data_IF_285181532058
#
_entry.id   IF_285181532058
#
_cell.length_a   1.000
_cell.length_b   1.000
_cell.length_c   1.000
_cell.angle_alpha   90.00
_cell.angle_beta   90.00
_cell.angle_gamma   90.00
#
_symmetry.space_group_name_H-M   'P 1'
#
loop_
_entity.id
_entity.type
_entity.pdbx_description
1 polymer ?
#
# COMPACT_ATOMS: atom_id res chain seq x y z
N UNK A 1 33.05 -28.90 0.24
CA UNK A 1 31.98 -27.95 0.38
C UNK A 1 31.85 -27.21 -1.45
N UNK A 2 30.91 -28.32 -1.59
CA UNK A 2 30.59 -28.08 -3.16
C UNK A 2 28.71 -28.37 -3.28
N UNK A 3 28.06 -28.16 -2.27
CA UNK A 3 26.58 -28.64 -2.19
C UNK A 3 25.96 -26.92 -2.59
N UNK A 4 26.10 -25.37 -1.87
CA UNK A 4 25.92 -24.15 -2.00
C UNK A 4 25.69 -23.91 -3.11
N UNK A 5 25.00 -23.16 -3.18
CA UNK A 5 24.38 -22.91 -4.99
C UNK A 5 24.53 -23.73 -6.10
N UNK A 6 24.57 -24.75 -5.89
CA UNK A 6 24.82 -25.74 -6.79
C UNK A 6 23.42 -26.00 -7.86
N UNK A 7 23.63 -25.21 -8.89
CA UNK A 7 22.53 -25.40 -10.41
C UNK A 7 21.78 -24.22 -10.16
N UNK A 8 21.95 -23.40 -8.92
CA UNK A 8 20.82 -22.29 -9.48
C UNK A 8 22.03 -21.10 -9.84
N UNK A 9 20.85 -19.96 -10.52
CA UNK A 9 21.45 -18.61 -10.47
C UNK A 9 20.97 -17.43 -9.24
N UNK A 10 22.04 -16.34 -9.51
CA UNK A 10 21.73 -15.26 -8.29
C UNK A 10 20.18 -14.83 -8.19
N UNK A 11 19.65 -14.68 -9.29
CA UNK A 11 17.86 -14.14 -9.50
C UNK A 11 17.53 -15.21 -8.73
N UNK A 12 17.33 -16.83 -8.86
CA UNK A 12 17.06 -17.79 -7.67
C UNK A 12 16.37 -17.27 -6.71
N UNK A 13 18.04 -16.85 -5.66
CA UNK A 13 17.99 -16.68 -4.57
C UNK A 13 17.41 -15.18 -4.19
N UNK A 14 17.52 -14.97 -4.71
CA UNK A 14 17.16 -13.21 -4.55
C UNK A 14 15.80 -13.14 -4.55
N UNK A 15 15.06 -13.19 -6.18
CA UNK A 15 13.48 -13.45 -6.41
C UNK A 15 13.03 -14.35 -5.37
N UNK A 16 13.59 -15.31 -5.07
CA UNK A 16 12.94 -16.00 -3.46
C UNK A 16 12.56 -16.01 -2.64
N UNK A 17 13.78 -14.98 -2.64
CA UNK A 17 14.03 -14.23 -0.94
C UNK A 17 12.76 -12.98 -1.07
N UNK A 18 12.87 -12.01 -2.17
CA UNK A 18 11.92 -11.21 -2.02
C UNK A 18 10.53 -11.80 -1.78
N UNK A 19 9.89 -12.67 -2.71
CA UNK A 19 8.88 -13.51 -2.71
C UNK A 19 8.05 -13.81 -0.95
N UNK A 20 9.65 -14.41 -0.11
CA UNK A 20 9.21 -14.82 1.04
C UNK A 20 9.15 -13.14 1.88
N UNK A 21 9.91 -12.21 1.47
CA UNK A 21 9.50 -10.83 2.41
C UNK A 21 8.00 -10.48 1.85
N UNK A 22 7.46 -10.45 0.87
CA UNK A 22 6.00 -10.07 0.60
C UNK A 22 5.40 -10.89 0.62
N UNK A 23 5.17 -12.14 0.89
CA UNK A 23 4.44 -12.94 1.49
C UNK A 23 3.94 -12.30 3.44
N UNK A 24 5.30 -12.49 3.71
CA UNK A 24 5.57 -11.39 5.50
C UNK A 24 4.63 -10.26 5.37
N UNK A 25 5.34 -8.95 4.14
CA UNK A 25 4.30 -7.61 3.90
C UNK A 25 2.83 -8.20 3.69
N UNK A 26 2.42 -8.86 2.55
CA UNK A 26 0.84 -9.17 2.51
C UNK A 26 0.25 -9.26 3.67
N UNK A 27 0.50 -10.35 4.74
CA UNK A 27 -0.09 -10.45 6.21
C UNK A 27 -0.18 -9.80 6.75
N UNK A 28 1.10 -8.63 7.09
CA UNK A 28 1.22 -7.07 7.87
C UNK A 28 0.45 -6.26 7.24
N UNK A 29 0.18 -5.76 5.69
CA UNK A 29 -0.59 -4.67 5.29
C UNK A 29 -1.96 -5.71 5.06
N UNK A 30 -2.57 -6.43 5.10
CA UNK A 30 -3.88 -7.32 5.28
C UNK A 30 -4.24 -6.77 6.53
N UNK A 31 -3.74 -6.95 7.54
CA UNK A 31 -4.14 -6.53 9.18
C UNK A 31 -3.89 -5.13 9.14
N UNK A 32 -3.05 -4.11 9.09
CA UNK A 32 -3.19 -3.23 9.07
C UNK A 32 -4.34 -2.37 8.07
N UNK A 33 -4.59 -3.11 6.84
CA UNK A 33 -5.98 -2.56 6.09
C UNK A 33 -7.20 -2.56 6.83
N UNK A 34 -7.25 -3.91 7.15
CA UNK A 34 -8.39 -4.08 8.30
C UNK A 34 -8.60 -3.21 9.15
N UNK A 35 -7.30 -3.12 10.37
CA UNK A 35 -7.50 -2.15 11.57
C UNK A 35 -7.80 -0.89 11.13
N UNK A 36 -7.70 -0.22 9.63
CA UNK A 36 -7.56 0.82 9.17
C UNK A 36 -9.29 1.30 8.53
N UNK A 37 -9.87 -0.01 8.47
CA UNK A 37 -11.45 -0.26 8.32
C UNK A 37 -11.99 -0.08 9.49
N UNK A 38 -11.26 -0.55 10.08
CA UNK A 38 -12.20 -0.67 11.74
C UNK A 38 -11.94 0.82 12.20
N UNK A 39 -11.04 1.35 12.35
CA UNK A 39 -10.93 2.87 12.67
C UNK A 39 -11.44 3.65 11.54
N UNK A 40 -12.06 3.87 10.86
CA UNK A 40 -13.17 4.12 9.82
C UNK A 40 -14.72 4.11 10.24
N UNK A 41 -14.96 2.78 10.60
CA UNK A 41 -16.03 2.56 11.17
C UNK A 41 -16.29 3.15 12.36
N UNK A 42 -15.10 3.12 13.47
CA UNK A 42 -15.76 3.88 14.96
C UNK A 42 -15.43 5.35 14.22
N UNK A 43 -14.68 6.21 13.53
CA UNK A 43 -14.85 7.92 13.54
C UNK A 43 -16.07 7.34 12.75
N UNK A 44 -17.12 6.62 12.04
CA UNK A 44 -18.11 7.00 11.40
C UNK A 44 -19.34 6.83 12.58
N UNK A 45 -19.41 6.34 13.95
CA UNK A 45 -20.37 6.23 14.96
C UNK A 45 -19.65 7.60 15.80
N UNK A 46 -18.22 7.95 15.63
CA UNK A 46 -18.27 9.37 16.39
C UNK A 46 -19.14 10.90 15.57
N UNK A 47 -18.60 10.77 14.37
CA UNK A 47 -18.64 11.64 13.62
C UNK A 47 -19.68 11.92 12.39
N UNK A 48 -20.10 10.69 12.20
CA UNK A 48 -21.33 10.62 11.28
C UNK A 48 -22.70 11.13 10.91
N UNK A 49 -23.01 11.82 12.07
CA UNK A 49 -24.22 12.65 12.23
C UNK A 49 -23.50 14.41 11.69
N UNK A 50 -22.45 14.59 11.99
CA UNK A 50 -21.88 15.90 11.57
C UNK A 50 -22.31 16.29 9.99
N UNK A 51 -23.13 17.48 10.30
CA UNK A 51 -23.84 17.99 8.75
C UNK A 51 -22.12 19.43 8.68
N UNK A 52 -22.18 19.52 7.33
CA UNK A 52 -21.43 20.09 6.51
C UNK A 52 -21.09 21.01 5.30
N UNK A 53 -20.55 21.28 4.86
CA UNK A 53 -20.65 21.87 2.80
C UNK A 53 -20.15 20.61 2.37
N UNK A 54 -20.82 20.24 1.21
CA UNK A 54 -20.17 19.42 0.15
C UNK A 54 -19.34 20.63 -0.73
N UNK A 55 -18.81 19.46 -1.37
CA UNK A 55 -17.68 20.17 -2.16
C UNK A 55 -17.55 19.76 -3.60
N UNK A 56 -17.53 20.41 -4.75
CA UNK A 56 -17.68 19.85 -5.98
C UNK A 56 -17.01 20.66 -6.86
N UNK A 57 -16.23 20.26 -7.50
CA UNK A 57 -14.77 21.03 -8.58
C UNK A 57 -14.49 22.00 -7.80
N UNK A 58 -14.25 21.55 -6.53
CA UNK A 58 -13.67 22.90 -5.21
C UNK A 58 -14.10 23.90 -4.60
N UNK A 59 -15.58 23.58 -5.23
CA UNK A 59 -17.02 25.16 -4.71
C UNK A 59 -17.52 24.06 -3.81
N UNK A 60 -18.11 24.83 -3.02
CA UNK A 60 -19.00 25.03 -2.11
C UNK A 60 -20.30 24.21 -2.95
N UNK A 61 -20.95 23.63 -2.39
CA UNK A 61 -22.43 22.73 -2.93
C UNK A 61 -23.23 22.87 -2.03
N UNK A 62 -24.30 21.47 -1.80
CA UNK A 62 -25.29 21.11 -0.95
C UNK A 62 -24.63 20.65 0.59
N UNK A 63 -25.36 20.82 1.42
CA UNK A 63 -25.08 20.21 2.97
C UNK A 63 -24.98 18.73 2.72
N UNK A 64 -23.88 17.70 3.13
CA UNK A 64 -23.60 16.63 3.00
C UNK A 64 -23.04 16.24 4.80
N UNK A 65 -23.62 14.74 5.12
CA UNK A 65 -23.03 14.03 6.19
C UNK A 65 -21.60 13.83 6.14
N UNK A 66 -20.99 13.44 7.63
CA UNK A 66 -20.19 12.74 7.59
C UNK A 66 -19.90 11.81 7.50
N UNK A 67 -21.05 11.04 7.53
CA UNK A 67 -21.35 9.51 7.32
C UNK A 67 -21.23 9.18 5.63
N UNK A 68 -21.64 10.54 4.73
CA UNK A 68 -22.12 10.05 3.26
C UNK A 68 -20.55 10.07 2.53
N UNK A 69 -19.67 11.11 3.40
CA UNK A 69 -18.21 11.47 3.10
C UNK A 69 -17.13 9.93 3.35
N UNK A 70 -17.53 9.47 4.75
CA UNK A 70 -17.35 8.18 5.06
C UNK A 70 -17.05 7.08 4.17
N UNK A 71 -18.53 6.92 3.67
CA UNK A 71 -18.60 5.97 2.81
C UNK A 71 -17.98 6.03 1.69
N UNK A 72 -17.77 6.89 0.78
CA UNK A 72 -16.87 7.28 -0.30
C UNK A 72 -15.05 6.79 0.08
N UNK A 73 -14.94 6.67 1.65
CA UNK A 73 -14.13 6.69 1.87
C UNK A 73 -13.35 4.99 2.33
N UNK A 74 -14.70 4.06 2.28
CA UNK A 74 -15.00 2.72 2.94
C UNK A 74 -15.55 1.81 1.92
N UNK A 75 -15.82 2.76 0.66
CA UNK A 75 -16.06 1.81 -0.50
C UNK A 75 -14.96 1.10 -1.14
N UNK A 76 -14.14 1.50 -1.03
CA UNK A 76 -12.39 0.64 -1.60
C UNK A 76 -12.34 -0.62 -1.02
N UNK A 77 -12.21 -0.77 0.05
CA UNK A 77 -11.52 -1.63 1.38
C UNK A 77 -11.94 -2.87 0.80
N UNK A 78 -12.95 -3.30 0.27
CA UNK A 78 -13.45 -4.78 0.29
C UNK A 78 -12.78 -5.35 -0.80
N UNK A 79 -12.57 -4.70 -2.12
CA UNK A 79 -12.17 -4.92 -3.30
C UNK A 79 -10.44 -4.57 -3.40
N UNK A 80 -9.39 -4.42 -1.85
CA UNK A 80 -8.14 -4.58 -1.57
C UNK A 80 -7.97 -5.78 -0.86
N UNK A 81 -9.35 -6.39 -0.35
CA UNK A 81 -9.00 -7.78 0.23
C UNK A 81 -8.68 -8.71 -1.12
N UNK A 82 -9.99 -8.77 -1.82
CA UNK A 82 -10.72 -9.45 -3.42
C UNK A 82 -9.17 -9.72 -3.77
N UNK A 83 -8.48 -7.93 -3.83
CA UNK A 83 -7.18 -8.13 -5.03
C UNK A 83 -6.12 -9.16 -3.76
N UNK A 84 -6.15 -8.70 -3.36
CA UNK A 84 -4.94 -9.32 -1.82
C UNK A 84 -5.13 -10.76 -2.18
N UNK A 85 -6.12 -11.22 -1.75
CA UNK A 85 -6.05 -12.83 -2.10
C UNK A 85 -5.93 -13.69 -3.64
N UNK A 86 -6.57 -12.67 -4.61
CA UNK A 86 -6.11 -12.99 -6.19
C UNK A 86 -5.03 -13.02 -6.74
N UNK A 87 -4.22 -11.79 -5.71
CA UNK A 87 -2.85 -11.61 -5.87
C UNK A 87 -1.53 -12.77 -5.38
N UNK A 88 -1.88 -13.25 -4.43
CA UNK A 88 -1.15 -14.40 -3.28
C UNK A 88 -0.50 -15.37 -4.55
N UNK A 89 -1.98 -15.68 -5.26
CA UNK A 89 -1.07 -17.50 -5.64
C UNK A 89 -0.50 -17.01 -7.05
N UNK A 90 -0.41 -15.59 -7.49
CA UNK A 90 -0.20 -15.06 -8.73
C UNK A 90 1.60 -14.86 -7.97
N UNK A 91 2.17 -14.29 -7.23
CA UNK A 91 3.06 -13.83 -6.46
C UNK A 91 4.11 -14.82 -5.78
N UNK A 92 2.91 -15.65 -4.48
CA UNK A 92 3.89 -16.89 -3.79
C UNK A 92 4.27 -18.19 -4.37
N UNK A 93 5.07 -17.62 -5.28
CA UNK A 93 5.64 -18.65 -6.13
C UNK A 93 6.97 -18.62 -6.02
N UNK A 94 7.89 -19.55 -6.29
CA UNK A 94 9.43 -20.23 -6.44
C UNK A 94 9.96 -19.61 -7.44
N UNK A 95 10.89 -18.72 -7.40
CA UNK A 95 11.93 -18.41 -8.66
C UNK A 95 12.91 -19.91 -8.67
N UNK A 96 12.74 -20.64 -9.36
CA UNK A 96 13.95 -21.96 -9.73
C UNK A 96 14.13 -22.05 -11.33
N UNK A 97 14.85 -21.18 -11.94
CA UNK A 97 14.79 -21.42 -13.29
C UNK A 97 16.60 -21.97 -13.88
N UNK A 98 17.71 -21.29 -12.74
CA UNK A 98 18.60 -21.85 -12.67
C UNK A 98 19.61 -20.61 -13.96
N UNK A 99 20.30 -20.78 -14.82
CA UNK A 99 21.39 -19.50 -15.52
C UNK A 99 20.47 -18.99 -16.58
N UNK A 100 19.14 -19.59 -17.23
CA UNK A 100 18.99 -19.14 -18.17
C UNK A 100 17.30 -19.39 -18.01
N UNK A 101 17.21 -19.97 -17.44
CA UNK A 101 15.24 -20.35 -16.83
C UNK A 101 15.02 -21.77 -17.51
N UNK A 102 15.90 -22.66 -18.46
CA UNK A 102 15.58 -23.64 -18.55
C UNK A 102 15.05 -24.91 -17.63
N UNK A 103 15.24 -24.57 -15.90
CA UNK A 103 14.81 -25.35 -15.04
C UNK A 103 15.38 -27.11 -14.94
N UNK A 104 16.59 -27.13 -14.81
CA UNK A 104 16.92 -28.74 -15.52
C UNK A 104 16.57 -29.77 -14.15
N UNK A 105 16.46 -29.18 -12.71
CA UNK A 105 16.17 -29.95 -11.63
C UNK A 105 14.90 -29.57 -10.64
N UNK A 106 13.58 -30.04 -11.91
CA UNK A 106 12.20 -29.57 -11.29
C UNK A 106 12.20 -30.50 -9.76
N UNK A 107 12.75 -31.45 -9.17
CA UNK A 107 12.35 -32.17 -8.17
C UNK A 107 12.93 -31.85 -6.95
N UNK A 108 13.93 -30.97 -7.14
CA UNK A 108 14.58 -30.34 -6.18
C UNK A 108 13.72 -28.81 -6.04
N UNK A 109 12.91 -28.44 -7.38
CA UNK A 109 12.48 -26.77 -7.39
C UNK A 109 10.99 -27.14 -6.48
N UNK A 110 10.25 -28.38 -6.77
CA UNK A 110 9.14 -28.91 -6.08
C UNK A 110 9.55 -28.69 -4.56
N UNK A 111 10.33 -29.92 -4.38
CA UNK A 111 10.94 -30.18 -2.91
C UNK A 111 10.95 -28.74 -2.11
N UNK A 112 11.71 -27.57 -2.62
CA UNK A 112 12.13 -25.98 -2.20
C UNK A 112 11.29 -25.31 -2.08
N UNK A 113 10.11 -25.71 -3.01
CA UNK A 113 8.79 -24.82 -2.92
C UNK A 113 7.82 -25.25 -1.84
N UNK A 114 7.61 -26.62 -1.47
CA UNK A 114 7.39 -27.57 -0.17
C UNK A 114 7.81 -26.90 0.99
N UNK A 115 8.61 -26.80 1.27
CA UNK A 115 9.78 -26.18 2.24
C UNK A 115 9.41 -24.97 2.64
N UNK A 116 9.42 -23.79 1.39
CA UNK A 116 9.66 -22.26 1.63
C UNK A 116 7.62 -22.10 2.00
N UNK A 117 7.18 -23.12 1.86
CA UNK A 117 5.52 -22.94 1.76
C UNK A 117 5.23 -21.89 0.58
N UNK A 118 5.95 -22.31 -0.50
CA UNK A 118 5.43 -21.22 -2.43
C UNK A 118 4.39 -22.47 -3.07
N UNK A 119 3.96 -21.62 -4.06
CA UNK A 119 4.01 -22.44 -4.88
C UNK A 119 5.24 -22.94 -6.18
N UNK A 120 4.92 -24.05 -6.89
CA UNK A 120 6.13 -24.61 -7.71
C UNK A 120 5.50 -23.80 -8.95
N UNK A 121 6.04 -23.09 -9.85
CA UNK A 121 5.12 -22.60 -11.09
C UNK A 121 5.69 -23.47 -11.71
N UNK A 122 4.98 -23.76 -12.84
CA UNK A 122 5.89 -24.56 -14.40
C UNK A 122 7.04 -24.27 -14.85
N UNK A 123 7.80 -22.77 -14.79
CA UNK A 123 7.82 -21.97 -15.44
C UNK A 123 8.85 -21.12 -14.76
N UNK A 124 10.20 -21.07 -14.77
CA UNK A 124 10.97 -19.56 -14.29
C UNK A 124 10.21 -18.63 -14.76
N UNK A 125 10.59 -17.67 -14.32
CA UNK A 125 9.53 -16.05 -14.29
C UNK A 125 10.70 -14.96 -14.11
N UNK A 126 12.33 -15.05 -14.82
CA UNK A 126 13.09 -14.08 -14.41
C UNK A 126 13.14 -13.09 -15.00
N UNK A 127 12.22 -13.34 -16.47
CA UNK A 127 11.91 -11.84 -17.02
C UNK A 127 10.35 -11.76 -17.39
N UNK A 128 9.28 -12.55 -16.59
CA UNK A 128 8.19 -12.12 -16.28
C UNK A 128 8.03 -11.43 -15.18
N UNK A 129 7.84 -10.28 -14.71
CA UNK A 129 7.63 -9.74 -13.94
C UNK A 129 6.27 -9.30 -13.61
N UNK A 130 4.85 -9.49 -14.19
CA UNK A 130 3.69 -9.28 -14.39
C UNK A 130 3.36 -9.55 -12.89
N UNK A 131 3.10 -10.60 -12.23
CA UNK A 131 2.80 -10.19 -10.87
C UNK A 131 3.57 -9.64 -9.66
N UNK A 132 5.19 -8.87 -10.09
CA UNK A 132 5.64 -7.84 -8.93
C UNK A 132 4.85 -6.69 -9.35
N UNK A 133 4.55 -6.03 -10.80
CA UNK A 133 4.27 -5.57 -11.21
C UNK A 133 2.74 -5.02 -10.18
N UNK A 134 1.72 -6.04 -10.95
CA UNK A 134 0.83 -5.94 -9.98
C UNK A 134 0.66 -6.03 -8.88
N UNK A 135 1.55 -6.52 -7.69
CA UNK A 135 1.79 -6.69 -6.41
C UNK A 135 1.81 -5.08 -6.11
N UNK A 136 2.96 -4.68 -6.66
CA UNK A 136 2.88 -3.12 -6.30
C UNK A 136 2.06 -1.85 -6.48
N UNK A 137 1.32 -2.32 -7.41
CA UNK A 137 0.20 -1.97 -8.21
C UNK A 137 -0.97 -1.70 -6.96
N UNK A 138 -1.23 -2.90 -6.59
CA UNK A 138 -2.32 -3.03 -5.16
C UNK A 138 -1.55 -2.11 -3.58
N UNK A 139 -0.22 -2.47 -3.94
CA UNK A 139 0.19 -0.98 -2.68
C UNK A 139 0.14 0.01 -3.23
N UNK A 140 0.36 0.95 -4.60
CA UNK A 140 0.25 1.88 -4.37
C UNK A 140 -1.26 2.28 -4.89
N UNK A 141 -2.66 1.91 -5.19
CA UNK A 141 -4.00 1.68 -4.98
C UNK A 141 -4.14 2.08 -3.57
N UNK A 142 -3.38 1.46 -2.32
CA UNK A 142 -3.76 1.60 -1.05
C UNK A 142 -3.35 2.90 -0.87
N UNK A 143 -1.97 3.10 -0.88
CA UNK A 143 -1.58 4.46 -0.69
C UNK A 143 -1.91 5.61 -1.10
N UNK A 144 -2.94 5.25 -2.72
CA UNK A 144 -3.55 6.24 -3.24
C UNK A 144 -4.97 6.56 -2.52
N UNK A 145 -5.65 5.77 -2.10
CA UNK A 145 -6.87 6.02 -1.20
C UNK A 145 -6.97 6.62 -0.05
N UNK A 146 -5.57 6.26 0.21
CA UNK A 146 -5.26 6.78 1.95
C UNK A 146 -4.42 8.40 1.75
N UNK A 147 -3.99 8.47 0.63
CA UNK A 147 -4.00 9.49 -0.01
C UNK A 147 -5.09 10.78 0.27
N UNK A 148 -5.94 10.25 -0.82
CA UNK A 148 -7.48 10.74 -0.62
C UNK A 148 -7.98 11.37 0.55
N UNK A 149 -8.06 10.54 1.30
CA UNK A 149 -8.57 10.47 2.26
C UNK A 149 -7.91 11.66 3.64
N UNK A 150 -6.25 11.31 2.89
CA UNK A 150 -5.85 12.77 3.96
C UNK A 150 -6.00 13.79 2.91
N UNK A 151 -6.06 13.85 1.75
CA UNK A 151 -6.62 15.10 1.08
C UNK A 151 -7.90 16.16 1.67
N UNK A 152 -8.98 14.71 1.93
CA UNK A 152 -10.14 15.25 2.30
C UNK A 152 -9.93 16.07 3.58
N UNK A 153 -9.16 15.41 4.59
CA UNK A 153 -9.05 15.55 5.91
C UNK A 153 -7.98 17.21 5.70
N UNK A 154 -7.29 17.11 5.07
CA UNK A 154 -6.35 18.67 4.90
C UNK A 154 -6.94 19.73 4.22
N UNK A 155 -8.57 19.60 3.58
CA UNK A 155 -9.24 20.39 2.75
C UNK A 155 -10.57 20.59 4.09
N UNK A 156 -11.11 19.97 4.68
CA UNK A 156 -11.80 20.06 5.79
C UNK A 156 -11.19 20.61 7.11
N UNK A 157 -9.68 20.40 7.65
CA UNK A 157 -9.37 21.29 8.31
C UNK A 157 -8.86 22.78 7.85
N UNK A 158 -9.03 23.03 6.49
CA UNK A 158 -8.84 24.28 6.22
C UNK A 158 -9.88 25.34 6.48
N UNK A 159 -10.87 24.40 6.04
CA UNK A 159 -12.63 24.97 6.14
C UNK A 159 -13.13 25.18 6.95
N UNK A 160 -12.48 24.48 8.31
CA UNK A 160 -12.68 24.60 9.80
C UNK A 160 -13.92 23.66 10.13
N UNK A 161 -14.07 22.71 9.42
CA UNK A 161 -15.37 21.58 9.16
C UNK A 161 -14.65 20.43 9.90
N UNK A 162 -13.66 20.53 10.62
CA UNK A 162 -12.62 18.86 11.45
C UNK A 162 -11.68 20.02 11.96
N UNK A 163 -11.46 19.29 13.46
CA UNK A 163 -9.76 19.43 14.21
C UNK A 163 -9.29 18.26 13.79
N UNK A 164 -8.07 18.52 14.36
CA UNK A 164 -7.13 17.12 14.51
C UNK A 164 -6.41 17.65 15.78
N UNK A 165 -6.70 16.26 16.84
CA UNK A 165 -6.32 16.80 18.02
C UNK A 165 -4.72 15.87 17.80
N UNK A 166 -4.08 16.93 18.71
CA UNK A 166 -2.37 16.56 18.72
C UNK A 166 -1.80 16.80 17.35
N UNK A 167 -2.66 17.30 16.40
CA UNK A 167 -1.87 17.98 15.24
C UNK A 167 -0.66 18.69 15.34
N UNK A 168 0.60 18.41 14.22
CA UNK A 168 1.66 18.73 14.39
C UNK A 168 1.77 20.63 15.28
N UNK A 169 1.91 20.99 16.30
CA UNK A 169 1.60 22.25 16.96
C UNK A 169 3.21 23.06 16.43
N UNK A 170 2.39 24.30 16.10
CA UNK A 170 3.42 25.77 15.84
C UNK A 170 4.44 26.09 16.82
N UNK A 171 5.45 25.70 16.90
CA UNK A 171 6.23 26.96 17.85
C UNK A 171 6.39 28.51 18.19
N UNK A 172 5.73 28.57 16.88
CA UNK A 172 5.25 30.58 16.99
C UNK A 172 4.02 30.31 17.30
N UNK A 173 3.24 30.03 16.96
CA UNK A 173 2.03 30.08 16.74
C UNK A 173 0.86 29.04 17.70
N UNK A 174 0.70 28.66 19.23
CA UNK A 174 0.00 28.56 20.08
C UNK A 174 -1.53 27.38 19.34
N UNK A 175 -2.44 28.71 18.81
CA UNK A 175 -3.26 27.85 18.33
C UNK A 175 -3.13 27.16 17.15
N UNK A 176 -1.91 27.35 16.51
CA UNK A 176 -2.03 26.30 15.02
C UNK A 176 -1.82 24.79 15.18
N UNK A 177 -3.09 24.16 14.52
CA UNK A 177 -2.66 23.00 14.60
C UNK A 177 -2.24 22.16 12.88
N UNK A 178 -1.42 21.76 12.77
CA UNK A 178 -1.32 21.54 11.26
C UNK A 178 -1.53 19.81 11.06
N UNK A 179 -2.70 19.28 10.10
CA UNK A 179 -2.92 18.41 9.60
C UNK A 179 -1.77 17.27 8.88
N UNK A 180 -1.03 17.43 10.04
CA UNK A 180 0.69 17.00 9.33
C UNK A 180 0.75 15.55 8.81
N UNK A 181 -0.27 14.61 9.40
CA UNK A 181 -0.11 13.16 9.07
C UNK A 181 -1.35 13.11 7.96
N UNK A 182 -1.82 14.20 7.94
CA UNK A 182 -2.88 14.07 6.79
C UNK A 182 -2.13 14.50 4.97
N UNK A 183 -0.93 15.23 5.21
CA UNK A 183 -0.10 15.57 4.33
C UNK A 183 0.82 14.34 4.07
N UNK A 184 1.47 13.87 4.88
CA UNK A 184 2.44 12.96 4.72
C UNK A 184 1.05 11.83 3.99
N UNK A 185 0.19 11.48 4.25
CA UNK A 185 -0.90 10.32 3.11
C UNK A 185 -0.76 10.93 1.87
N UNK A 186 -1.07 12.17 1.71
CA UNK A 186 -0.77 12.67 0.49
C UNK A 186 0.58 12.36 -0.20
N UNK A 187 2.00 12.80 0.60
CA UNK A 187 3.10 12.88 0.14
C UNK A 187 3.48 11.11 -0.05
N UNK A 188 2.94 10.40 0.24
CA UNK A 188 3.17 8.77 0.16
C UNK A 188 2.56 8.46 -0.81
N UNK A 189 0.85 8.93 -1.16
CA UNK A 189 0.33 8.46 -1.72
C UNK A 189 1.06 9.02 -3.37
N UNK A 190 1.31 10.22 -3.46
CA UNK A 190 2.15 10.71 -4.68
C UNK A 190 3.80 10.21 -5.09
N UNK A 191 4.38 9.76 -3.97
CA UNK A 191 5.54 8.80 -4.23
C UNK A 191 5.14 7.55 -4.43
N UNK A 192 4.34 6.35 -4.02
CA UNK A 192 4.00 5.52 -4.65
C UNK A 192 3.27 5.40 -6.00
N UNK A 193 2.80 6.57 -6.56
CA UNK A 193 2.30 6.40 -7.78
C UNK A 193 3.00 6.97 -8.82
N UNK A 194 4.68 7.58 -8.54
CA UNK A 194 5.49 7.66 -9.23
C UNK A 194 6.29 6.29 -9.25
N UNK A 195 6.63 5.99 -8.26
CA UNK A 195 7.70 4.77 -8.38
C UNK A 195 6.47 3.42 -9.22
N UNK A 196 5.47 3.20 -9.07
CA UNK A 196 4.72 2.49 -10.11
C UNK A 196 5.15 2.81 -11.51
N UNK A 197 4.97 3.66 -11.81
CA UNK A 197 5.70 3.92 -13.10
C UNK A 197 6.95 3.43 -13.43
N UNK A 198 7.83 3.95 -12.32
CA UNK A 198 9.33 2.78 -12.53
C UNK A 198 9.19 1.10 -12.67
N UNK A 199 8.08 0.61 -12.23
CA UNK A 199 7.85 -0.71 -11.69
C UNK A 199 7.01 -1.37 -13.22
N UNK A 200 5.96 -0.71 -13.82
CA UNK A 200 5.76 -1.00 -15.06
C UNK A 200 7.00 -0.71 -16.19
N UNK A 201 7.92 0.26 -16.10
CA UNK A 201 8.52 0.87 -17.11
C UNK A 201 9.87 0.12 -17.06
N UNK A 202 9.84 -0.77 -16.29
CA UNK A 202 10.78 -2.34 -15.84
C UNK A 202 10.30 -3.49 -16.64
N UNK A 203 9.15 -3.73 -16.83
CA UNK A 203 8.11 -4.88 -17.56
C UNK A 203 9.08 -5.19 -18.69
N UNK A 204 9.81 -4.51 -19.93
CA UNK A 204 10.23 -4.70 -20.79
C UNK A 204 11.75 -5.45 -20.15
N UNK A 205 12.21 -6.71 -19.44
CA UNK A 205 13.19 -7.47 -19.37
C UNK A 205 13.91 -7.74 -20.57
N UNK A 206 14.91 -7.63 -21.61
CA UNK A 206 15.38 -8.08 -22.39
C UNK A 206 15.72 -9.44 -22.29
N UNK A 207 14.91 -10.49 -23.00
CA UNK A 207 15.44 -12.34 -22.72
C UNK A 207 15.21 -12.96 -21.99
N UNK A 208 16.03 -13.52 -21.48
CA UNK A 208 15.58 -14.43 -20.50
C UNK A 208 15.87 -13.58 -19.03
N UNK A 209 16.82 -12.51 -19.38
CA UNK A 209 17.05 -11.39 -18.10
C UNK A 209 17.76 -10.67 -18.24
N UNK A 210 17.47 -9.55 -17.89
CA UNK A 210 17.92 -8.19 -17.62
C UNK A 210 18.31 -7.08 -16.82
N UNK A 211 19.42 -6.96 -16.76
CA UNK A 211 19.91 -6.51 -15.33
C UNK A 211 19.64 -4.97 -14.85
N UNK A 212 19.62 -4.29 -15.89
CA UNK A 212 18.99 -3.10 -16.05
C UNK A 212 17.66 -2.95 -15.28
N UNK A 213 16.50 -3.70 -15.76
CA UNK A 213 15.24 -3.63 -15.70
C UNK A 213 14.89 -4.11 -14.31
N UNK A 214 15.52 -5.31 -14.07
CA UNK A 214 16.23 -6.10 -12.69
C UNK A 214 16.27 -4.70 -11.84
N UNK A 215 17.07 -4.27 -11.95
CA UNK A 215 17.67 -3.44 -10.94
C UNK A 215 16.84 -2.31 -10.88
N UNK A 216 16.08 -1.56 -11.44
CA UNK A 216 15.28 -1.18 -11.07
C UNK A 216 14.03 -1.17 -10.69
N UNK A 217 13.57 -2.26 -10.35
CA UNK A 217 12.57 -3.03 -9.58
C UNK A 217 13.32 -2.79 -8.15
N UNK A 218 14.25 -3.22 -8.05
CA UNK A 218 14.96 -3.10 -6.80
C UNK A 218 15.32 -1.00 -5.73
N UNK A 219 14.94 -0.33 -6.53
CA UNK A 219 15.00 1.17 -6.63
C UNK A 219 13.60 1.10 -6.49
N UNK A 220 12.64 0.76 -7.16
CA UNK A 220 11.23 1.29 -6.74
C UNK A 220 10.56 0.79 -5.90
N UNK A 221 10.26 -0.74 -5.80
CA UNK A 221 9.71 -1.46 -5.15
C UNK A 221 9.61 -1.49 -3.41
N UNK A 222 10.86 -1.33 -3.06
CA UNK A 222 11.16 -0.76 -1.54
C UNK A 222 10.41 0.37 -1.36
N UNK A 223 10.38 1.51 -2.06
CA UNK A 223 9.53 2.88 -1.62
C UNK A 223 8.55 2.43 -1.97
N UNK A 224 7.80 1.43 -2.64
CA UNK A 224 6.25 1.42 -2.91
C UNK A 224 5.45 0.83 -1.44
N UNK A 225 6.60 -0.18 -1.14
CA UNK A 225 5.91 -1.14 -0.28
C UNK A 225 6.27 -0.24 1.47
N UNK A 226 7.64 0.82 1.70
CA UNK A 226 7.52 1.30 2.71
C UNK A 226 6.77 2.71 2.53
N UNK A 227 6.11 3.35 0.92
CA UNK A 227 5.00 3.77 1.38
C UNK A 227 3.80 3.15 1.64
N UNK A 228 3.44 2.65 1.02
CA UNK A 228 2.23 1.90 1.28
C UNK A 228 2.42 1.46 3.12
N UNK A 229 3.20 1.07 3.75
CA UNK A 229 3.17 0.57 4.90
C UNK A 229 3.34 1.60 5.93
N UNK A 230 4.03 2.90 5.70
CA UNK A 230 3.54 4.06 6.35
C UNK A 230 2.55 4.38 6.57
N UNK A 231 1.77 4.52 5.13
CA UNK A 231 0.17 5.18 4.93
C UNK A 231 -0.71 4.59 5.83
N UNK A 232 -0.71 3.22 5.96
CA UNK A 232 -1.54 2.23 6.98
C UNK A 232 -0.82 2.16 8.44
N UNK A 233 0.06 2.64 8.76
CA UNK A 233 0.15 2.70 10.09
C UNK A 233 0.26 3.86 10.56
N UNK A 234 -0.10 4.90 9.63
CA UNK A 234 -0.26 6.32 10.82
C UNK A 234 -2.00 6.85 10.64
N UNK A 235 -2.79 6.18 9.37
CA UNK A 235 -4.08 6.39 9.37
C UNK A 235 -4.89 6.17 10.24
N UNK A 236 -4.77 4.90 11.10
CA UNK A 236 -5.76 4.37 12.42
C UNK A 236 -5.94 5.67 12.99
N UNK A 237 -4.56 6.37 13.62
CA UNK A 237 -4.02 7.22 14.09
C UNK A 237 -4.88 8.36 14.31
N UNK A 238 -4.36 8.86 12.59
CA UNK A 238 -4.93 10.68 12.34
C UNK A 238 -6.83 10.14 12.17
N UNK A 239 -7.04 9.17 11.84
CA UNK A 239 -8.84 8.95 12.03
C UNK A 239 -9.25 9.01 13.58
N UNK A 240 -8.49 8.34 14.32
CA UNK A 240 -9.05 8.64 16.06
C UNK A 240 -8.79 9.97 16.34
N UNK A 241 -7.87 10.86 15.81
CA UNK A 241 -7.40 11.97 16.19
C UNK A 241 -8.18 13.45 15.74
N UNK A 242 -9.47 13.20 14.35
CA UNK A 242 -10.26 13.95 14.28
C UNK A 242 -11.52 14.09 15.22
N UNK A 243 -11.62 15.77 15.29
CA UNK A 243 -13.04 15.59 16.39
C UNK A 243 -13.61 17.08 15.19
N UNK A 244 -15.01 16.77 15.85
CA UNK A 244 -15.87 18.19 15.66
C UNK A 244 -15.34 20.12 15.57
N UNK A 245 -15.65 20.87 14.74
CA UNK A 245 -14.78 21.88 14.92
C UNK A 245 -15.28 22.54 16.42
N UNK A 246 -15.87 22.06 17.15
CA UNK A 246 -16.09 22.91 18.77
C UNK A 246 -14.85 21.62 19.68
N UNK A 247 -13.97 20.68 19.55
CA UNK A 247 -13.71 19.80 19.90
C UNK A 247 -14.57 18.21 20.27
N UNK A 248 -13.98 17.46 21.03
CA UNK A 248 -14.14 16.28 21.25
C UNK A 248 -16.04 16.40 22.50
N UNK A 249 -16.14 18.01 23.18
CA UNK A 249 -17.11 18.27 23.86
C UNK A 249 -17.86 18.85 23.42
N UNK A 250 -18.09 19.71 22.31
CA UNK A 250 -18.89 20.53 21.99
C UNK A 250 -20.11 20.29 20.83
N UNK A 251 -20.70 21.13 21.28
CA UNK A 251 -22.23 20.93 20.97
C UNK A 251 -21.91 20.12 19.37
N UNK A 252 -22.54 19.15 18.45
CA UNK A 252 -22.97 18.54 17.26
C UNK A 252 -24.13 19.86 16.57
#
# INVERSE_FOLDING_TARGET
MAAIHTGLTSQDVIDTALVLALRDLFDLFEARLAATADALGALGERLGGLRMTGVTRSQPALPVTFAARLAGWLAPFPDHFDRLEALRPLVLRLQFGGPVGDRPRDAVAVAMAAELGLAAPERAWHADRTALAEATGWMALIAGHLGKIGQDIATMALMGDIRVEGGGGSSAMPHKENPVQAELLIALARDAAHQQGAMLAALPHGMERDGAAWMAEWLALPRIAGACGRALAVAPGLLAALTPPGGADGPV
#
